data_IF_041730994402
#
_entry.id   IF_041730994402
#
_cell.length_a   1.000
_cell.length_b   1.000
_cell.length_c   1.000
_cell.angle_alpha   90.00
_cell.angle_beta   90.00
_cell.angle_gamma   90.00
#
_symmetry.space_group_name_H-M   'P 1'
#
loop_
_entity.id
_entity.type
_entity.pdbx_description
1 polymer ?
#
# COMPACT_ATOMS: atom_id res chain seq x y z
N UNK A 1 16.18 12.80 1.08
CA UNK A 1 16.24 11.37 0.14
C UNK A 1 14.60 10.67 0.07
N UNK A 2 15.06 9.86 -0.79
CA UNK A 2 13.87 9.06 -0.91
C UNK A 2 14.29 7.84 -0.84
N UNK A 3 14.15 6.80 -0.18
CA UNK A 3 14.85 5.26 0.08
C UNK A 3 13.70 4.37 -0.33
N UNK A 4 13.77 3.66 -1.29
CA UNK A 4 13.28 2.37 -1.28
C UNK A 4 13.04 1.91 -0.57
N UNK A 5 11.85 0.78 -0.61
CA UNK A 5 11.29 0.20 0.18
C UNK A 5 12.45 -1.08 0.94
N UNK A 6 12.41 -0.77 2.53
CA UNK A 6 13.66 -0.89 3.07
C UNK A 6 13.32 -2.43 3.58
N UNK A 7 11.90 -2.90 3.92
CA UNK A 7 11.24 -3.71 4.75
C UNK A 7 11.38 -5.63 4.33
N UNK A 8 11.38 -6.78 4.98
CA UNK A 8 11.67 -7.96 4.60
C UNK A 8 11.01 -7.90 3.32
N UNK A 9 11.66 -8.89 2.32
CA UNK A 9 11.04 -9.05 1.08
C UNK A 9 11.57 -10.47 0.35
N UNK A 10 10.98 -11.08 0.26
CA UNK A 10 11.29 -12.31 -0.69
C UNK A 10 11.86 -11.97 -1.80
N UNK A 11 11.44 -10.69 -2.75
CA UNK A 11 12.18 -10.54 -4.20
C UNK A 11 12.80 -9.44 -3.72
N UNK A 12 13.83 -9.72 -5.48
CA UNK A 12 14.58 -8.51 -5.42
C UNK A 12 13.83 -7.14 -6.08
N UNK A 13 12.91 -7.11 -6.11
CA UNK A 13 12.31 -6.21 -6.35
C UNK A 13 11.63 -4.98 -5.11
N UNK A 14 11.67 -5.83 -3.73
CA UNK A 14 11.20 -5.32 -2.46
C UNK A 14 9.60 -4.94 -2.34
N UNK A 15 8.74 -5.02 -3.20
CA UNK A 15 7.80 -4.62 -3.19
C UNK A 15 6.15 -5.80 -2.80
N UNK A 16 6.96 -7.02 -2.42
CA UNK A 16 5.77 -8.75 -1.78
C UNK A 16 6.69 -8.16 -0.43
N UNK A 17 6.14 -7.55 0.50
CA UNK A 17 6.49 -7.19 1.66
C UNK A 17 5.99 -8.40 2.76
N UNK A 18 7.53 -8.74 3.18
CA UNK A 18 6.17 -9.53 4.49
C UNK A 18 6.59 -9.67 6.08
N UNK A 19 7.29 -7.98 6.48
CA UNK A 19 7.26 -7.33 7.33
C UNK A 19 7.23 -6.22 7.37
N UNK A 20 6.33 -5.78 7.88
CA UNK A 20 6.29 -3.77 8.08
C UNK A 20 6.83 -3.03 8.90
N UNK A 21 7.20 -3.77 9.88
CA UNK A 21 7.96 -3.35 10.90
C UNK A 21 9.16 -3.57 11.06
N UNK A 22 9.92 -4.42 10.63
CA UNK A 22 11.43 -4.58 10.31
C UNK A 22 11.96 -3.85 8.66
N UNK A 23 13.51 -4.24 8.63
CA UNK A 23 14.09 -4.05 7.85
C UNK A 23 14.62 -4.75 7.25
N UNK A 24 14.79 -5.15 6.12
CA UNK A 24 15.29 -6.15 5.43
C UNK A 24 17.36 -6.60 6.06
N UNK A 25 17.06 -7.51 6.35
CA UNK A 25 18.82 -8.01 6.79
C UNK A 25 19.45 -7.62 5.82
N UNK A 26 19.65 -7.91 4.48
CA UNK A 26 20.50 -7.65 3.63
C UNK A 26 21.32 -5.89 3.44
N UNK A 27 20.45 -5.45 3.86
CA UNK A 27 20.28 -3.81 4.18
C UNK A 27 20.92 -3.23 5.61
N UNK A 28 20.55 -4.20 6.73
CA UNK A 28 21.55 -4.09 7.86
C UNK A 28 20.31 -3.93 8.97
N UNK A 29 20.31 -3.50 10.16
CA UNK A 29 19.27 -3.67 11.44
C UNK A 29 18.50 -2.58 11.40
N UNK A 30 17.45 -2.68 11.98
CA UNK A 30 16.85 -1.44 12.50
C UNK A 30 17.34 -0.57 13.57
N UNK A 31 18.39 -0.56 13.88
CA UNK A 31 19.77 0.35 14.88
C UNK A 31 20.28 1.07 13.29
N UNK A 32 21.06 0.11 12.22
CA UNK A 32 21.58 0.74 11.35
C UNK A 32 20.26 1.59 10.36
N UNK A 33 19.63 1.31 10.39
CA UNK A 33 18.07 2.55 9.83
C UNK A 33 18.22 3.68 10.60
N UNK A 34 17.84 3.61 12.48
CA UNK A 34 17.78 4.71 12.92
C UNK A 34 19.15 5.74 12.87
N UNK A 35 20.12 5.28 12.84
CA UNK A 35 21.39 5.53 12.18
C UNK A 35 21.94 6.34 11.70
N UNK A 36 21.17 6.06 9.84
CA UNK A 36 20.85 6.45 8.89
C UNK A 36 20.54 7.74 8.88
N UNK A 37 18.95 7.66 9.56
CA UNK A 37 18.08 8.96 9.56
C UNK A 37 19.06 9.81 10.67
N UNK A 38 19.25 9.34 12.15
CA UNK A 38 19.87 10.33 12.42
C UNK A 38 20.97 11.06 11.50
N UNK A 39 21.84 10.66 11.08
CA UNK A 39 22.95 10.76 10.67
C UNK A 39 22.71 11.78 9.22
N UNK A 40 21.27 11.51 8.32
CA UNK A 40 20.53 13.17 7.68
C UNK A 40 20.19 13.76 8.08
N UNK A 41 19.52 13.56 9.17
CA UNK A 41 18.90 14.66 9.92
C UNK A 41 20.16 15.75 10.54
N UNK A 42 21.07 15.02 10.86
CA UNK A 42 22.96 16.12 11.63
C UNK A 42 23.21 17.10 9.98
N UNK A 43 22.65 16.80 8.74
CA UNK A 43 23.06 17.54 7.29
C UNK A 43 22.18 17.82 7.20
N UNK A 44 20.81 18.20 7.67
CA UNK A 44 19.47 18.74 7.40
C UNK A 44 18.60 18.36 6.16
N UNK A 45 19.30 17.00 5.82
CA UNK A 45 18.89 15.96 4.90
C UNK A 45 17.63 15.08 5.68
N UNK A 46 15.87 15.44 4.97
CA UNK A 46 14.76 14.61 4.96
C UNK A 46 14.80 13.38 4.07
N UNK A 47 13.96 12.41 5.77
CA UNK A 47 14.00 11.15 4.69
C UNK A 47 12.78 10.44 4.59
N UNK A 48 12.42 10.51 3.49
CA UNK A 48 10.84 9.34 3.27
C UNK A 48 11.17 8.13 2.83
N UNK A 49 10.20 7.22 2.73
CA UNK A 49 10.26 6.11 3.06
C UNK A 49 9.28 5.77 1.89
N UNK A 50 9.34 4.70 1.05
CA UNK A 50 8.25 4.01 0.39
C UNK A 50 7.44 3.03 0.71
N UNK A 51 6.16 3.56 1.26
CA UNK A 51 4.93 2.52 1.94
C UNK A 51 3.89 2.15 0.64
N UNK A 52 4.16 0.94 0.68
CA UNK A 52 3.45 -0.25 0.07
C UNK A 52 1.91 -0.77 0.80
N UNK A 53 1.04 -0.24 0.72
CA UNK A 53 0.06 0.02 1.50
C UNK A 53 -1.06 -1.34 1.00
N UNK A 54 -1.04 -1.05 -0.63
CA UNK A 54 -2.29 -1.42 -1.35
C UNK A 54 -1.98 -3.11 -1.35
N UNK A 55 -0.77 -3.62 -1.28
CA UNK A 55 -0.73 -5.21 -1.21
C UNK A 55 0.34 -5.51 -0.26
N UNK A 56 0.25 -6.82 0.11
CA UNK A 56 1.55 -8.01 0.94
C UNK A 56 2.51 -8.54 -0.21
N UNK A 57 3.31 -9.49 0.50
CA UNK A 57 3.67 -10.77 -0.29
C UNK A 57 2.63 -11.48 0.39
N UNK A 58 2.00 -12.57 -0.69
CA UNK A 58 1.63 -14.23 -0.65
C UNK A 58 2.27 -14.87 0.85
N UNK A 59 3.36 -14.35 1.17
CA UNK A 59 4.43 -15.13 2.08
C UNK A 59 4.12 -14.32 3.40
N UNK A 60 3.73 -13.10 3.29
CA UNK A 60 3.28 -12.14 4.66
C UNK A 60 2.44 -13.00 5.91
N UNK A 61 3.00 -13.25 7.02
CA UNK A 61 2.02 -13.70 7.88
C UNK A 61 0.74 -13.72 7.84
N UNK A 62 0.29 -12.53 7.80
CA UNK A 62 -1.02 -12.08 7.73
C UNK A 62 -2.29 -12.89 6.66
N UNK A 63 -1.35 -12.56 5.39
CA UNK A 63 -2.21 -13.58 4.24
C UNK A 63 -1.93 -15.04 4.47
N UNK A 64 -0.95 -15.17 4.67
CA UNK A 64 -0.85 -17.11 5.18
C UNK A 64 -1.69 -17.67 6.28
N UNK A 65 -2.25 -16.60 7.11
CA UNK A 65 -3.31 -17.26 8.12
C UNK A 65 -4.40 -16.68 7.53
N UNK A 66 -4.98 -15.62 6.95
CA UNK A 66 -5.85 -15.34 6.32
C UNK A 66 -6.41 -16.35 5.42
N UNK A 67 -5.44 -16.93 4.62
CA UNK A 67 -5.53 -17.81 3.48
C UNK A 67 -6.00 -19.42 3.98
N UNK A 68 -5.47 -19.73 4.92
CA UNK A 68 -5.23 -21.06 5.88
C UNK A 68 -6.81 -21.32 6.93
N UNK A 69 -6.66 -20.23 7.77
CA UNK A 69 -7.69 -20.11 8.49
C UNK A 69 -8.91 -18.94 7.97
N UNK A 70 -10.22 -19.63 7.67
CA UNK A 70 -11.08 -18.53 7.51
C UNK A 70 -12.17 -17.69 8.55
N UNK A 71 -11.46 -18.11 9.88
CA UNK A 71 -12.12 -17.65 11.26
C UNK A 71 -10.98 -17.13 11.85
N UNK A 72 -9.59 -16.62 11.26
CA UNK A 72 -8.88 -16.21 11.63
C UNK A 72 -8.78 -14.34 11.99
N UNK A 73 -8.59 -13.68 13.02
CA UNK A 73 -7.85 -12.42 13.06
C UNK A 73 -7.87 -12.22 11.56
N UNK A 74 -7.64 -12.52 10.72
CA UNK A 74 -6.81 -11.87 9.76
C UNK A 74 -7.49 -12.34 8.10
N UNK A 75 -8.31 -12.82 8.61
CA UNK A 75 -9.30 -14.06 7.36
C UNK A 75 -10.14 -13.01 6.36
N UNK A 76 -10.49 -11.60 6.55
CA UNK A 76 -10.99 -10.25 6.50
C UNK A 76 -10.07 -9.17 6.08
N UNK A 77 -8.36 -9.55 6.35
CA UNK A 77 -7.00 -8.71 5.91
C UNK A 77 -6.81 -8.11 3.96
N UNK A 78 -7.71 -9.38 3.47
CA UNK A 78 -7.44 -9.13 2.42
C UNK A 78 -8.74 -9.19 1.73
N UNK A 79 -8.68 -9.33 0.59
CA UNK A 79 -9.92 -9.54 -0.85
C UNK A 79 -9.91 -10.83 -1.23
N UNK A 80 -11.33 -11.38 -0.61
CA UNK A 80 -11.57 -12.78 -0.88
C UNK A 80 -13.27 -13.06 -1.48
N UNK A 81 -13.28 -13.66 -2.27
CA UNK A 81 -14.84 -13.49 -2.98
C UNK A 81 -14.93 -15.17 -3.23
N UNK A 82 -16.00 -15.73 -3.52
CA UNK A 82 -17.39 -16.91 -3.52
C UNK A 82 -17.19 -16.93 -5.09
N UNK A 83 -16.97 -18.46 -5.74
CA UNK A 83 -17.15 -17.61 -7.68
C UNK A 83 -18.65 -17.41 -7.92
N UNK A 84 -20.29 -17.49 -7.05
CA UNK A 84 -20.69 -16.68 -7.27
C UNK A 84 -21.21 -15.52 -6.38
N UNK A 85 -20.05 -14.74 -6.05
CA UNK A 85 -20.23 -13.59 -5.48
C UNK A 85 -20.76 -12.61 -6.62
N UNK A 86 -21.87 -12.31 -7.14
CA UNK A 86 -21.71 -11.02 -7.67
C UNK A 86 -21.75 -9.80 -7.80
N UNK A 87 -21.20 -9.36 -6.44
CA UNK A 87 -20.32 -8.09 -6.69
C UNK A 87 -19.16 -7.79 -7.43
N UNK A 88 -18.67 -8.95 -7.41
CA UNK A 88 -17.23 -8.83 -8.08
C UNK A 88 -17.12 -9.30 -9.29
N UNK A 89 -16.44 -8.27 -10.33
CA UNK A 89 -15.88 -9.00 -11.80
C UNK A 89 -14.96 -9.49 -11.88
N UNK A 90 -14.98 -11.10 -11.73
CA UNK A 90 -13.60 -12.57 -11.69
C UNK A 90 -13.17 -12.26 -13.25
N UNK A 91 -13.44 -11.59 -14.32
CA UNK A 91 -12.92 -10.96 -15.17
C UNK A 91 -11.59 -10.18 -15.19
N UNK A 92 -11.91 -9.35 -14.27
CA UNK A 92 -11.15 -7.90 -14.36
C UNK A 92 -9.60 -8.57 -14.60
N UNK A 93 -9.12 -7.18 -15.01
CA UNK A 93 -7.62 -7.35 -15.95
C UNK A 93 -6.96 -6.29 -15.51
N UNK A 94 -6.90 -5.38 -14.10
CA UNK A 94 -6.49 -4.08 -13.71
C UNK A 94 -5.21 -3.96 -14.63
N UNK A 95 -4.42 -4.78 -14.39
CA UNK A 95 -2.74 -4.08 -14.90
C UNK A 95 -2.11 -5.37 -16.16
N UNK A 96 -1.86 -6.37 -15.95
CA UNK A 96 -1.63 -7.44 -16.86
C UNK A 96 -1.95 -8.80 -16.76
N UNK A 97 -2.98 -9.19 -16.76
CA UNK A 97 -3.27 -10.88 -17.05
C UNK A 97 -4.76 -10.73 -15.72
N UNK A 98 -5.37 -11.67 -15.15
CA UNK A 98 -6.19 -12.05 -14.58
C UNK A 98 -5.87 -11.88 -12.82
N UNK A 99 -6.71 -10.80 -12.16
CA UNK A 99 -6.34 -10.52 -10.89
C UNK A 99 -7.09 -11.47 -9.77
N UNK A 100 -7.96 -11.96 -10.17
CA UNK A 100 -8.62 -13.26 -9.45
C UNK A 100 -7.83 -14.76 -9.24
N UNK A 101 -7.21 -15.02 -8.24
CA UNK A 101 -6.73 -16.26 -7.95
C UNK A 101 -7.55 -17.44 -7.06
N UNK A 102 -7.73 -18.37 -7.16
CA UNK A 102 -8.08 -19.63 -6.78
C UNK A 102 -7.44 -20.08 -5.63
N UNK A 103 -7.72 -20.58 -4.40
CA UNK A 103 -7.69 -21.28 -3.51
C UNK A 103 -8.69 -21.85 -2.62
N UNK A 104 -8.62 -23.27 -2.67
CA UNK A 104 -10.04 -24.17 -2.51
C UNK A 104 -10.99 -23.73 -3.24
N UNK A 105 -11.76 -23.61 -2.30
CA UNK A 105 -13.26 -23.26 -2.59
C UNK A 105 -13.26 -22.07 -2.94
N UNK A 106 -12.50 -20.88 -2.56
CA UNK A 106 -12.54 -19.37 -2.85
C UNK A 106 -11.61 -18.97 -3.73
N UNK A 107 -11.45 -17.36 -3.69
CA UNK A 107 -10.81 -16.70 -4.69
C UNK A 107 -10.13 -15.52 -3.61
N UNK A 108 -9.10 -15.26 -3.95
CA UNK A 108 -8.07 -14.10 -3.74
C UNK A 108 -8.16 -12.56 -4.84
N UNK A 109 -8.02 -11.50 -4.36
CA UNK A 109 -7.67 -10.64 -5.33
C UNK A 109 -6.07 -10.09 -5.28
N UNK A 110 -5.50 -9.79 -6.36
CA UNK A 110 -4.41 -9.59 -6.78
C UNK A 110 -4.27 -8.37 -7.77
N UNK A 111 -4.35 -7.13 -7.79
CA UNK A 111 -4.11 -6.62 -9.01
C UNK A 111 -2.83 -6.83 -9.99
N UNK A 112 -2.03 -7.34 -9.36
CA UNK A 112 -0.72 -6.80 -9.62
C UNK A 112 0.52 -8.55 -10.21
N UNK A 113 -0.59 -9.49 -9.45
CA UNK A 113 -0.14 -10.72 -9.66
C UNK A 113 -0.83 -11.90 -8.01
N UNK A 114 -0.56 -12.43 -8.59
CA UNK A 114 -1.09 -13.44 -7.48
C UNK A 114 -0.61 -13.58 -6.46
N UNK A 115 1.39 -13.10 -5.99
CA UNK A 115 2.23 -13.30 -5.42
C UNK A 115 2.40 -12.21 -4.46
N UNK A 116 1.61 -11.35 -4.76
CA UNK A 116 0.92 -10.04 -3.79
C UNK A 116 -0.30 -9.33 -4.10
N UNK A 117 -1.38 -10.46 -2.67
CA UNK A 117 -2.43 -9.91 -2.81
C UNK A 117 -2.78 -8.34 -2.10
N UNK A 118 -3.64 -8.42 -2.33
CA UNK A 118 -4.35 -6.82 -2.39
C UNK A 118 -5.24 -6.97 -1.15
N UNK A 119 -5.21 -6.19 -0.26
CA UNK A 119 -5.53 -5.08 0.75
C UNK A 119 -7.19 -5.42 1.15
N UNK A 120 -7.94 -5.86 2.12
CA UNK A 120 -9.27 -5.28 2.16
C UNK A 120 -9.41 -3.75 2.88
N UNK A 121 -8.73 -2.75 1.80
CA UNK A 121 -9.30 -1.63 2.63
C UNK A 121 -10.44 -1.37 2.63
N UNK A 122 -11.52 -1.56 2.87
CA UNK A 122 -12.95 -1.62 2.89
C UNK A 122 -13.04 -1.99 4.81
N UNK A 123 -12.13 -2.72 5.40
CA UNK A 123 -11.78 -3.35 6.75
C UNK A 123 -11.01 -2.05 7.52
N UNK A 124 -12.06 -1.79 8.28
CA UNK A 124 -11.20 -0.84 9.53
C UNK A 124 -10.30 -1.19 10.49
N UNK A 125 -10.43 -2.05 10.84
CA UNK A 125 -8.86 -3.00 11.08
C UNK A 125 -7.78 -2.99 10.37
N UNK A 126 -7.82 -3.01 8.97
CA UNK A 126 -6.77 -2.86 7.81
C UNK A 126 -6.64 -1.47 8.30
N UNK A 127 -7.50 -0.53 7.84
CA UNK A 127 -7.00 0.64 7.93
C UNK A 127 -6.35 0.93 9.16
N UNK A 128 -6.80 0.89 10.23
CA UNK A 128 -6.26 1.07 11.27
C UNK A 128 -4.84 0.82 11.80
N UNK A 129 -4.30 -0.87 10.89
CA UNK A 129 -3.32 -0.93 10.91
C UNK A 129 -2.19 -0.70 10.10
N UNK A 130 -2.98 0.29 8.70
CA UNK A 130 -1.83 0.99 7.75
C UNK A 130 -1.66 1.88 8.63
N UNK A 131 -2.33 2.75 9.26
CA UNK A 131 -2.48 4.15 10.13
C UNK A 131 -0.99 3.84 11.28
N UNK A 132 -1.11 2.56 11.55
CA UNK A 132 -0.48 2.28 12.64
C UNK A 132 1.14 2.03 12.05
N UNK A 133 1.52 1.48 10.89
CA UNK A 133 2.67 1.03 10.37
C UNK A 133 3.35 2.46 9.43
N UNK A 134 2.11 3.40 9.17
CA UNK A 134 3.27 5.20 9.30
C UNK A 134 3.79 5.51 10.57
N UNK A 135 2.80 5.36 11.43
CA UNK A 135 3.59 5.80 12.46
C UNK A 135 4.41 5.00 13.42
N UNK A 136 4.73 4.11 13.29
CA UNK A 136 5.79 3.34 13.74
C UNK A 136 7.07 4.02 13.11
N UNK A 137 7.01 4.03 11.72
CA UNK A 137 8.14 4.59 10.52
C UNK A 137 8.33 6.19 11.12
N UNK A 138 7.17 7.01 11.46
CA UNK A 138 7.71 8.22 11.73
C UNK A 138 8.21 8.85 13.62
N UNK A 139 7.70 7.25 14.21
CA UNK A 139 8.46 7.30 15.75
C UNK A 139 9.59 7.03 15.23
N UNK A 140 10.31 6.62 14.14
CA UNK A 140 11.91 6.09 13.79
C UNK A 140 12.41 7.14 13.13
N UNK A 141 11.74 8.36 12.96
CA UNK A 141 12.21 9.44 12.70
C UNK A 141 12.03 10.55 11.34
N UNK A 142 11.27 8.76 10.48
CA UNK A 142 11.14 9.21 9.14
C UNK A 142 10.22 10.58 8.79
N UNK A 143 10.23 11.44 7.97
CA UNK A 143 9.98 12.25 7.55
C UNK A 143 8.72 12.82 6.27
N UNK A 144 8.50 11.66 5.61
CA UNK A 144 7.59 11.57 4.97
C UNK A 144 7.42 10.35 4.67
N UNK A 145 6.72 9.50 3.39
CA UNK A 145 5.94 8.77 2.69
C UNK A 145 5.83 8.68 1.41
N UNK A 146 6.48 8.02 0.38
CA UNK A 146 6.24 7.60 -0.93
C UNK A 146 4.83 7.25 -0.82
N UNK A 147 3.76 7.36 -1.68
CA UNK A 147 2.90 6.58 -1.20
C UNK A 147 2.77 5.30 -2.48
N UNK A 148 3.22 4.02 -2.71
CA UNK A 148 3.05 2.89 -3.61
C UNK A 148 1.48 2.57 -3.93
N UNK A 149 1.20 2.86 -5.65
CA UNK A 149 0.18 2.32 -6.57
C UNK A 149 -1.07 2.75 -5.67
N UNK A 150 -0.86 4.50 -5.23
CA UNK A 150 -2.14 4.88 -4.56
C UNK A 150 -3.65 4.94 -5.21
N UNK A 151 -4.08 4.78 -6.31
CA UNK A 151 -5.18 4.82 -7.29
C UNK A 151 -5.33 3.36 -6.92
N UNK A 152 -4.61 2.37 -6.45
CA UNK A 152 -5.16 0.93 -6.38
C UNK A 152 -6.11 0.65 -5.13
N UNK A 153 -5.67 1.57 -3.93
CA UNK A 153 -6.17 0.58 -2.67
C UNK A 153 -7.67 0.12 -3.08
N UNK A 154 -8.79 0.66 -3.67
CA UNK A 154 -9.42 0.44 -4.68
C UNK A 154 -9.38 0.07 -6.06
N UNK A 155 -9.12 -1.06 -6.47
CA UNK A 155 -8.87 -1.15 -7.88
C UNK A 155 -10.07 -0.58 -8.82
N UNK A 156 -9.53 0.47 -9.30
CA UNK A 156 -10.00 1.35 -10.85
C UNK A 156 -11.17 0.31 -10.83
N UNK A 157 -12.58 1.09 -10.67
CA UNK A 157 -13.21 0.43 -11.75
C UNK A 157 -13.80 -0.94 -12.03
N UNK A 158 -12.98 -1.80 -11.11
CA UNK A 158 -13.10 -3.28 -11.98
C UNK A 158 -13.26 -4.45 -11.22
N UNK A 159 -13.12 -4.41 -10.14
CA UNK A 159 -13.50 -5.14 -8.63
C UNK A 159 -14.63 -5.54 -8.23
N UNK A 160 -15.24 -4.21 -7.76
CA UNK A 160 -16.47 -4.38 -7.10
C UNK A 160 -17.33 -3.57 -7.62
N UNK A 161 -18.31 -4.12 -8.11
CA UNK A 161 -19.63 -3.53 -9.30
C UNK A 161 -20.03 -2.72 -8.40
N UNK A 162 -19.93 -2.61 -6.94
CA UNK A 162 -21.33 -1.83 -6.46
C UNK A 162 -20.55 -0.32 -5.52
N UNK A 163 -19.55 -0.31 -5.69
CA UNK A 163 -18.85 0.50 -5.04
C UNK A 163 -18.11 1.95 -6.29
N UNK A 164 -18.57 3.36 -5.69
CA UNK A 164 -17.76 4.56 -6.40
C UNK A 164 -15.93 4.70 -5.99
N UNK A 165 -15.39 3.50 -6.59
CA UNK A 165 -13.86 3.53 -6.49
C UNK A 165 -13.11 4.77 -6.34
N UNK A 166 -13.19 5.34 -7.08
CA UNK A 166 -12.61 6.67 -6.73
C UNK A 166 -12.83 7.31 -5.48
N UNK A 167 -14.20 7.61 -5.47
CA UNK A 167 -14.18 8.05 -3.81
C UNK A 167 -14.03 7.23 -2.66
N UNK A 168 -14.32 5.69 -2.76
CA UNK A 168 -13.31 5.21 -1.79
C UNK A 168 -11.93 5.21 -1.88
N UNK A 169 -11.01 5.16 -2.35
CA UNK A 169 -10.14 5.76 -2.10
C UNK A 169 -9.60 7.20 -2.20
N UNK A 170 -10.30 8.14 -2.53
CA UNK A 170 -9.90 9.30 -1.79
C UNK A 170 -10.03 9.62 -0.43
N UNK A 171 -11.49 8.59 0.01
CA UNK A 171 -12.05 8.44 1.19
C UNK A 171 -10.54 8.07 2.57
N UNK A 172 -10.16 6.98 1.58
CA UNK A 172 -9.26 6.03 2.08
C UNK A 172 -7.90 6.76 2.53
N UNK A 173 -7.47 7.68 1.45
CA UNK A 173 -6.30 8.62 2.15
C UNK A 173 -6.48 9.43 2.64
N UNK A 174 -7.87 10.42 2.74
CA UNK A 174 -8.30 11.18 3.48
C UNK A 174 -7.90 11.02 5.42
N UNK A 175 -8.48 9.77 5.26
CA UNK A 175 -8.46 9.22 6.59
C UNK A 175 -7.08 8.50 7.23
N UNK A 176 -6.26 7.74 6.17
CA UNK A 176 -4.99 7.42 6.73
C UNK A 176 -3.84 8.57 6.78
N UNK A 177 -4.24 9.29 6.00
CA UNK A 177 -2.72 11.04 5.88
C UNK A 177 -3.59 11.90 7.17
N UNK A 178 -4.59 11.78 7.47
CA UNK A 178 -5.19 12.64 8.78
C UNK A 178 -4.78 11.97 9.79
N UNK A 179 -4.79 10.94 9.99
CA UNK A 179 -4.27 9.64 10.91
C UNK A 179 -2.94 9.80 11.69
N UNK A 180 -2.06 10.35 10.47
CA UNK A 180 -0.39 10.02 10.38
C UNK A 180 -0.44 12.14 10.43
N UNK A 181 -0.97 12.29 9.99
CA UNK A 181 -0.78 14.62 10.32
C UNK A 181 -1.22 14.57 11.46
N UNK A 182 -1.83 14.11 12.31
CA UNK A 182 -2.48 14.47 13.46
C UNK A 182 -1.22 14.05 14.67
N UNK A 183 -0.02 13.13 14.27
CA UNK A 183 0.76 12.91 14.78
C UNK A 183 1.80 13.66 14.55
N UNK A 184 2.33 13.84 13.46
CA UNK A 184 3.43 14.42 12.62
C UNK A 184 2.95 16.05 11.49
N UNK A 185 2.74 17.11 11.62
CA UNK A 185 2.38 18.00 10.62
C UNK A 185 2.81 18.36 10.33
N UNK A 186 3.98 17.81 9.46
CA UNK A 186 5.08 18.62 9.05
C UNK A 186 5.68 17.44 7.86
N UNK A 187 4.45 16.16 8.30
CA UNK A 187 4.94 14.85 7.27
C UNK A 187 4.59 15.10 5.79
N UNK A 188 5.59 14.90 5.23
CA UNK A 188 5.78 15.08 3.53
C UNK A 188 4.88 14.14 2.87
N UNK A 189 3.88 13.75 1.99
CA UNK A 189 3.74 12.61 1.14
C UNK A 189 3.92 12.92 -0.51
N UNK A 190 4.26 12.28 -1.00
CA UNK A 190 4.30 12.13 -2.30
C UNK A 190 3.64 11.29 -3.00
N UNK A 191 2.69 10.93 -3.56
CA UNK A 191 1.97 9.63 -3.95
C UNK A 191 2.20 9.07 -5.66
N UNK A 192 2.57 8.21 -5.88
CA UNK A 192 2.13 6.99 -7.22
C UNK A 192 1.35 7.01 -7.69
N UNK A 193 -0.29 8.49 -8.35
CA UNK A 193 -0.92 7.78 -9.04
C UNK A 193 -0.66 8.02 -10.31
N UNK A 194 -0.38 6.65 -11.12
CA UNK A 194 0.05 6.67 -12.24
C UNK A 194 -1.13 6.85 -13.58
N UNK A 195 -1.40 8.18 -14.01
CA UNK A 195 -2.59 8.29 -14.64
C UNK A 195 -2.47 9.77 -15.18
N UNK A 196 -3.27 10.39 -16.38
CA UNK A 196 -3.57 11.41 -16.62
C UNK A 196 -3.65 12.69 -15.75
N UNK A 197 -3.17 13.90 -15.99
CA UNK A 197 -3.43 15.01 -15.11
C UNK A 197 -4.43 15.12 -14.52
N UNK A 198 -5.56 14.48 -15.32
CA UNK A 198 -6.69 14.68 -14.86
C UNK A 198 -7.57 13.92 -14.00
N UNK A 199 -7.19 12.52 -14.17
CA UNK A 199 -7.07 11.60 -13.28
C UNK A 199 -6.20 11.71 -11.99
N UNK A 200 -5.58 12.11 -11.68
CA UNK A 200 -4.60 13.19 -10.60
C UNK A 200 -5.15 13.96 -9.88
N UNK A 201 -5.64 14.84 -10.97
CA UNK A 201 -6.30 16.09 -9.82
C UNK A 201 -7.41 15.51 -8.59
N UNK A 202 -8.14 14.94 -8.62
CA UNK A 202 -9.04 14.94 -7.30
C UNK A 202 -8.27 14.24 -5.97
N UNK A 203 -6.68 13.86 -6.03
CA UNK A 203 -6.03 13.28 -4.87
C UNK A 203 -5.45 14.28 -4.54
N UNK A 204 -5.47 15.19 -5.13
CA UNK A 204 -5.12 16.27 -3.98
C UNK A 204 -5.84 16.87 -3.28
N UNK A 205 -7.08 16.49 -3.13
CA UNK A 205 -7.39 16.63 -2.28
C UNK A 205 -7.28 15.77 -0.48
N UNK A 206 -6.47 15.40 -0.85
CA UNK A 206 -5.51 14.47 0.15
C UNK A 206 -4.03 14.49 0.39
N UNK A 207 -3.72 14.38 -0.93
CA UNK A 207 -2.09 13.97 -0.98
C UNK A 207 -1.77 15.57 -1.39
N UNK A 208 -0.35 16.28 -0.45
CA UNK A 208 0.53 17.07 -1.11
C UNK A 208 0.93 17.46 -2.71
N UNK A 209 1.53 16.47 -2.92
CA UNK A 209 2.20 16.03 -4.14
C UNK A 209 2.16 14.46 -5.01
N UNK A 210 2.28 14.43 -6.18
CA UNK A 210 2.17 13.35 -7.08
C UNK A 210 3.20 13.56 -7.95
N UNK A 211 3.84 12.35 -8.26
CA UNK A 211 4.86 12.35 -10.01
C UNK A 211 4.04 12.45 -11.05
N UNK A 212 4.26 13.47 -11.47
CA UNK A 212 4.04 13.92 -12.79
C UNK A 212 4.53 13.34 -13.99
N UNK A 213 3.62 12.16 -14.46
CA UNK A 213 3.78 11.29 -14.87
C UNK A 213 3.46 11.69 -17.09
N UNK A 214 2.78 12.74 -17.31
CA UNK A 214 2.50 13.21 -18.15
C UNK A 214 3.63 14.29 -18.69
N UNK A 215 3.93 14.49 -17.59
CA UNK A 215 5.34 15.65 -18.24
C UNK A 215 6.46 14.81 -18.23
N UNK A 216 7.05 13.79 -17.61
CA UNK A 216 8.13 12.55 -17.91
C UNK A 216 7.72 12.55 -18.88
N UNK A 217 6.61 11.29 -19.80
CA UNK A 217 6.41 10.92 -20.98
C UNK A 217 6.48 12.05 -22.08
N UNK A 218 6.80 13.51 -21.78
CA UNK A 218 6.97 14.74 -22.43
C UNK A 218 8.00 15.01 -22.67
N UNK A 219 9.14 14.46 -22.41
CA UNK A 219 10.54 14.88 -22.46
C UNK A 219 11.31 14.22 -23.09
#
# INVERSE_FOLDING_TARGET
IWLLHVYPSPSYHGYDITDYYDVNSDYGSLEDFKNLVDEAHKRDIKVILDMVLNHASSEHPWFVESKEDSNSSYSDYFIWANENDNTYDFNSTPIDGKAWSKFNDRYYYGAFWHGIPDRNASNPKVRNELINVGQYWMDLGVDGFRLDAAKYMYAEGEYNLELNLLEENLDFWNEVITGWKDSKEDLHIVSEVWSSSSSVAPYFSSLDSNFNFDLADSI
#
